data_IF_262305626368
#
_entry.id   IF_262305626368
#
_cell.length_a   1.000
_cell.length_b   1.000
_cell.length_c   1.000
_cell.angle_alpha   90.00
_cell.angle_beta   90.00
_cell.angle_gamma   90.00
#
_symmetry.space_group_name_H-M   'P 1'
#
loop_
_entity.id
_entity.type
_entity.pdbx_description
1 polymer ?
#
# COMPACT_ATOMS: atom_id res chain seq x y z
N UNK A 1 0.82 -26.54 -45.27
CA UNK A 1 2.44 -25.99 -44.65
C UNK A 1 2.41 -24.50 -44.84
N UNK A 2 2.00 -23.49 -43.50
CA UNK A 2 2.32 -22.16 -44.02
C UNK A 2 2.84 -21.78 -42.95
N UNK A 3 4.05 -21.04 -43.17
CA UNK A 3 5.40 -21.22 -42.36
C UNK A 3 4.37 -19.28 -41.79
N UNK A 4 5.51 -19.13 -40.37
CA UNK A 4 5.16 -17.62 -39.79
C UNK A 4 5.91 -16.65 -40.22
N UNK A 5 5.34 -15.69 -40.24
CA UNK A 5 6.02 -14.35 -40.61
C UNK A 5 6.89 -14.16 -39.55
N UNK A 6 7.94 -13.60 -39.65
CA UNK A 6 8.58 -12.71 -38.70
C UNK A 6 8.04 -11.45 -38.80
N UNK A 7 6.75 -10.58 -37.73
CA UNK A 7 6.82 -9.42 -37.86
C UNK A 7 8.27 -8.69 -37.42
N UNK A 8 8.83 -7.56 -38.29
CA UNK A 8 10.21 -6.71 -38.25
C UNK A 8 9.37 -6.04 -36.87
N UNK A 9 10.84 -5.33 -35.91
CA UNK A 9 10.24 -4.94 -34.98
C UNK A 9 10.07 -3.29 -35.43
N UNK A 10 9.05 -2.61 -34.95
CA UNK A 10 9.10 -1.10 -35.62
C UNK A 10 10.49 0.17 -35.69
N UNK A 11 10.42 0.89 -36.73
CA UNK A 11 11.94 1.54 -36.42
C UNK A 11 12.44 2.61 -35.46
N UNK A 12 11.32 2.84 -34.61
CA UNK A 12 11.38 3.21 -33.17
C UNK A 12 12.72 2.84 -32.64
N UNK A 13 12.24 1.38 -32.35
CA UNK A 13 13.18 0.44 -31.45
C UNK A 13 14.64 0.24 -32.13
N UNK A 14 14.71 0.71 -33.54
CA UNK A 14 16.45 0.87 -33.81
C UNK A 14 17.27 2.23 -33.53
N UNK A 15 16.13 2.90 -33.55
CA UNK A 15 16.89 4.45 -33.03
C UNK A 15 17.52 4.48 -31.46
N UNK A 16 16.41 3.93 -30.13
CA UNK A 16 16.45 3.94 -28.84
C UNK A 16 17.94 3.40 -28.47
N UNK A 17 18.35 1.84 -29.08
CA UNK A 17 19.13 0.69 -29.08
C UNK A 17 20.47 1.05 -29.85
N UNK A 18 20.42 1.89 -31.52
CA UNK A 18 21.70 2.32 -31.56
C UNK A 18 22.48 3.32 -30.61
N UNK A 19 21.10 4.77 -29.99
CA UNK A 19 21.75 5.68 -29.39
C UNK A 19 22.43 5.16 -27.55
N UNK A 20 21.61 4.22 -27.34
CA UNK A 20 22.18 3.35 -26.10
C UNK A 20 23.32 2.97 -25.88
N UNK A 21 23.76 2.00 -27.09
CA UNK A 21 25.22 1.78 -27.65
C UNK A 21 26.45 2.95 -27.86
N UNK A 22 26.17 3.80 -28.33
CA UNK A 22 26.72 4.56 -28.56
C UNK A 22 27.37 5.50 -27.53
N UNK A 23 26.04 5.68 -26.78
CA UNK A 23 26.00 6.24 -25.54
C UNK A 23 27.33 5.29 -24.67
N UNK A 24 27.23 4.32 -24.14
CA UNK A 24 27.98 3.11 -23.54
C UNK A 24 29.33 3.30 -24.06
N UNK A 25 29.76 3.54 -24.78
CA UNK A 25 30.88 3.75 -25.92
C UNK A 25 32.18 4.70 -25.16
N UNK A 26 30.95 6.38 -24.59
CA UNK A 26 31.63 7.72 -24.64
C UNK A 26 31.99 7.52 -22.99
N UNK A 27 30.91 7.31 -22.45
CA UNK A 27 31.42 7.59 -21.04
C UNK A 27 31.89 6.06 -20.08
N UNK A 28 33.50 6.93 -20.50
CA UNK A 28 34.21 5.86 -20.08
C UNK A 28 34.36 5.58 -18.32
N UNK A 29 33.72 4.06 -18.13
CA UNK A 29 33.42 3.66 -16.42
C UNK A 29 33.01 5.13 -15.41
N UNK A 30 32.71 5.91 -15.70
CA UNK A 30 32.16 6.87 -14.63
C UNK A 30 30.87 6.18 -14.22
N UNK A 31 31.17 5.41 -13.02
CA UNK A 31 30.00 4.94 -12.43
C UNK A 31 28.87 5.85 -11.45
N UNK A 32 28.97 7.30 -11.80
CA UNK A 32 28.20 8.19 -11.17
C UNK A 32 26.96 8.36 -12.08
N UNK A 33 27.17 8.21 -13.39
CA UNK A 33 26.19 8.68 -14.55
C UNK A 33 25.45 7.62 -14.97
N UNK A 34 25.67 6.03 -14.34
CA UNK A 34 25.07 5.23 -14.43
C UNK A 34 24.19 5.34 -13.40
N UNK A 35 23.95 5.73 -12.40
CA UNK A 35 22.95 6.36 -10.97
C UNK A 35 21.91 7.22 -11.36
N UNK A 36 22.33 7.77 -12.44
CA UNK A 36 21.24 9.24 -12.95
C UNK A 36 20.75 8.02 -14.08
N UNK A 37 20.84 7.32 -14.81
CA UNK A 37 20.43 6.55 -16.12
C UNK A 37 19.08 6.36 -14.85
N UNK A 38 19.42 5.07 -13.70
CA UNK A 38 19.28 3.79 -13.45
C UNK A 38 17.74 4.53 -12.28
N UNK A 39 17.82 6.31 -12.30
CA UNK A 39 17.09 6.97 -11.62
C UNK A 39 16.29 7.68 -12.28
N UNK A 40 16.04 7.69 -13.79
CA UNK A 40 15.11 8.14 -15.15
C UNK A 40 14.15 6.89 -15.03
N UNK A 41 14.90 5.64 -15.13
CA UNK A 41 14.48 4.27 -15.29
C UNK A 41 13.10 3.91 -14.29
N UNK A 42 13.16 4.51 -13.08
CA UNK A 42 12.54 4.31 -12.03
C UNK A 42 11.19 4.98 -11.89
N UNK A 43 10.91 5.64 -13.07
CA UNK A 43 9.38 6.51 -13.93
C UNK A 43 8.76 5.17 -14.66
N UNK A 44 9.23 3.85 -14.53
CA UNK A 44 8.80 2.64 -15.60
C UNK A 44 8.83 1.55 -15.05
N UNK A 45 8.79 1.85 -13.56
CA UNK A 45 8.29 0.29 -12.76
C UNK A 45 9.34 -1.33 -13.09
N UNK A 46 10.54 -1.01 -13.60
CA UNK A 46 11.16 -2.07 -13.74
C UNK A 46 12.07 -2.31 -12.17
N UNK A 47 12.00 -3.33 -11.93
CA UNK A 47 13.09 -4.56 -10.92
C UNK A 47 13.88 -5.20 -11.85
N UNK A 48 15.25 -4.97 -11.08
CA UNK A 48 16.45 -6.08 -11.92
C UNK A 48 16.52 -7.30 -11.30
N UNK A 49 16.34 -8.21 -11.90
CA UNK A 49 16.92 -9.28 -11.16
C UNK A 49 17.79 -10.32 -11.70
N UNK A 50 19.08 -9.85 -11.25
CA UNK A 50 20.56 -10.55 -11.99
C UNK A 50 20.89 -12.03 -11.71
N UNK A 51 19.64 -12.73 -11.68
CA UNK A 51 19.80 -14.62 -11.70
C UNK A 51 20.18 -14.98 -12.93
N UNK A 52 19.55 -14.50 -14.56
CA UNK A 52 19.22 -15.53 -15.56
C UNK A 52 19.96 -14.15 -17.09
N UNK A 53 20.12 -12.93 -16.33
CA UNK A 53 20.83 -12.84 -17.96
C UNK A 53 19.42 -11.99 -18.87
N UNK A 54 18.42 -12.43 -18.57
CA UNK A 54 16.98 -11.68 -19.02
C UNK A 54 16.05 -11.01 -18.75
N UNK A 55 16.18 -9.87 -18.80
CA UNK A 55 14.80 -8.77 -18.57
C UNK A 55 13.40 -8.82 -18.70
N UNK A 56 12.58 -9.53 -17.76
CA UNK A 56 11.45 -10.02 -17.81
C UNK A 56 10.66 -8.76 -17.07
N UNK A 57 10.03 -7.13 -18.05
CA UNK A 57 8.98 -6.68 -17.57
C UNK A 57 8.03 -7.70 -17.40
N UNK A 58 7.61 -7.56 -16.04
CA UNK A 58 6.33 -7.52 -16.06
C UNK A 58 5.34 -6.76 -15.38
N UNK A 59 4.41 -6.20 -16.24
CA UNK A 59 3.36 -4.73 -16.14
C UNK A 59 2.72 -5.45 -15.67
N UNK A 60 2.25 -4.88 -13.90
CA UNK A 60 0.76 -4.84 -13.21
C UNK A 60 -0.07 -4.43 -13.96
N UNK A 61 -0.89 -5.11 -15.25
CA UNK A 61 -2.10 -4.82 -15.10
C UNK A 61 -3.21 -4.70 -14.46
N UNK A 62 -3.70 -3.56 -13.80
CA UNK A 62 -4.73 -4.03 -12.70
C UNK A 62 -6.23 -4.65 -13.57
N UNK A 63 -6.78 -5.14 -12.10
CA UNK A 63 -8.10 -6.14 -13.10
C UNK A 63 -8.84 -5.37 -13.56
N UNK A 64 -9.57 -5.76 -14.51
CA UNK A 64 -10.52 -5.17 -15.70
C UNK A 64 -11.38 -3.75 -15.58
N UNK A 65 -11.78 -3.05 -15.32
CA UNK A 65 -12.44 -2.26 -15.20
C UNK A 65 -14.03 -2.14 -14.22
N UNK A 66 -14.45 -3.44 -14.98
CA UNK A 66 -16.21 -4.01 -15.30
C UNK A 66 -16.70 -3.80 -13.84
N UNK A 67 -15.78 -4.44 -13.24
CA UNK A 67 -16.20 -3.93 -11.31
C UNK A 67 -15.60 -3.48 -10.62
N UNK A 68 -14.55 -2.48 -10.95
CA UNK A 68 -14.04 -1.14 -9.99
C UNK A 68 -15.27 -0.33 -9.75
N UNK A 69 -15.63 -0.27 -8.26
CA UNK A 69 -15.91 0.91 -7.81
C UNK A 69 -15.19 2.37 -8.44
N UNK A 70 -15.66 3.36 -9.64
CA UNK A 70 -14.56 4.14 -9.94
C UNK A 70 -13.65 4.87 -8.98
N UNK A 71 -12.17 4.63 -9.21
CA UNK A 71 -11.35 5.43 -8.70
C UNK A 71 -11.66 6.65 -8.04
N UNK A 72 -12.71 7.06 -7.42
CA UNK A 72 -12.40 8.86 -7.57
C UNK A 72 -11.01 9.54 -6.95
N UNK A 73 -10.68 10.20 -8.07
CA UNK A 73 -9.01 10.79 -7.40
C UNK A 73 -9.98 11.66 -6.37
N UNK A 74 -9.21 11.29 -5.48
CA UNK A 74 -9.60 12.03 -4.15
C UNK A 74 -8.12 13.14 -3.97
N UNK A 75 -8.85 14.67 -3.88
CA UNK A 75 -7.49 15.68 -3.79
C UNK A 75 -6.52 15.46 -2.97
N UNK A 76 -5.47 15.52 -3.13
CA UNK A 76 -4.19 15.48 -2.23
C UNK A 76 -3.83 16.42 -2.08
N UNK A 77 -2.92 17.10 -1.05
CA UNK A 77 -2.67 18.19 -0.89
C UNK A 77 -3.73 19.42 -0.36
N UNK A 78 -4.73 19.26 0.14
CA UNK A 78 -5.75 20.31 0.88
C UNK A 78 -5.87 20.50 2.57
N UNK A 79 -5.76 21.66 3.27
CA UNK A 79 -5.97 21.36 4.82
C UNK A 79 -7.36 20.69 5.16
N UNK A 80 -7.19 20.18 6.15
CA UNK A 80 -8.50 19.12 6.92
C UNK A 80 -9.44 20.70 7.69
N UNK A 81 -11.04 20.65 6.81
CA UNK A 81 -11.89 21.30 7.37
C UNK A 81 -11.49 21.36 9.18
N UNK A 82 -12.71 22.76 9.41
CA UNK A 82 -12.82 23.10 10.77
C UNK A 82 -13.06 21.67 11.46
N UNK A 83 -14.47 21.18 10.66
CA UNK A 83 -15.06 20.22 11.03
C UNK A 83 -14.12 18.46 10.82
N UNK A 84 -13.27 18.64 10.38
CA UNK A 84 -12.20 17.64 10.42
C UNK A 84 -11.36 17.54 11.19
N UNK A 85 -10.58 18.98 11.76
CA UNK A 85 -9.88 19.37 12.66
C UNK A 85 -10.20 19.16 13.81
N UNK A 86 -12.13 19.14 14.60
CA UNK A 86 -12.67 19.61 15.81
C UNK A 86 -12.62 17.70 15.84
N UNK A 87 -13.25 17.13 15.08
CA UNK A 87 -13.36 15.33 14.97
C UNK A 87 -11.62 15.13 15.67
N UNK A 88 -10.63 15.19 15.04
CA UNK A 88 -9.73 15.29 15.43
C UNK A 88 -8.70 15.18 17.21
N UNK A 89 -9.42 16.55 17.23
CA UNK A 89 -9.11 17.62 18.33
C UNK A 89 -9.52 16.22 19.82
N UNK A 90 -11.16 16.10 19.68
CA UNK A 90 -11.63 14.97 20.08
C UNK A 90 -10.72 13.97 21.08
N UNK A 91 -9.83 13.49 19.93
CA UNK A 91 -8.98 12.30 20.30
C UNK A 91 -7.56 13.10 20.91
N UNK A 92 -7.46 14.19 20.58
CA UNK A 92 -6.19 15.01 21.17
C UNK A 92 -4.82 14.61 19.89
N UNK A 93 -5.46 14.38 18.51
CA UNK A 93 -4.73 14.97 18.02
C UNK A 93 -3.55 16.04 17.77
N UNK A 94 -3.87 17.40 18.13
CA UNK A 94 -2.64 18.33 18.80
C UNK A 94 -1.49 17.67 19.63
N UNK A 95 -2.13 17.46 20.72
CA UNK A 95 -1.11 16.75 21.67
C UNK A 95 -0.35 16.09 21.16
N UNK A 96 -0.91 14.74 20.48
CA UNK A 96 -0.69 13.38 20.17
C UNK A 96 0.59 13.54 18.58
N UNK A 97 0.10 14.04 17.74
CA UNK A 97 0.57 14.56 16.43
C UNK A 97 0.89 15.49 16.06
N UNK A 98 0.24 16.46 16.60
CA UNK A 98 0.47 18.32 16.40
C UNK A 98 0.59 18.43 14.89
N UNK A 99 1.39 18.85 14.57
CA UNK A 99 2.13 19.29 13.32
C UNK A 99 2.82 18.34 12.66
N UNK A 100 2.96 17.16 12.96
CA UNK A 100 3.86 15.93 12.88
C UNK A 100 2.60 14.95 11.43
N UNK A 101 3.62 13.91 11.27
CA UNK A 101 2.68 12.73 10.15
C UNK A 101 1.79 11.77 11.09
N UNK A 102 0.78 11.70 10.56
CA UNK A 102 0.13 10.56 11.52
C UNK A 102 -0.90 10.21 10.51
N UNK A 103 -1.76 8.79 10.27
CA UNK A 103 -2.39 8.37 9.78
C UNK A 103 -3.88 8.72 10.49
N UNK A 104 -4.83 8.99 10.03
CA UNK A 104 -6.48 9.01 10.02
C UNK A 104 -7.40 7.87 9.20
N UNK A 105 -7.87 6.94 9.80
CA UNK A 105 -9.04 5.80 9.36
C UNK A 105 -10.38 6.39 9.63
N UNK A 106 -11.13 6.57 8.72
CA UNK A 106 -12.77 6.73 9.29
C UNK A 106 -12.71 5.65 8.58
N UNK A 107 -13.98 4.77 9.89
CA UNK A 107 -14.40 3.50 9.49
C UNK A 107 -16.05 3.58 8.44
N UNK A 108 -16.76 4.41 9.11
CA UNK A 108 -18.43 5.27 8.77
C UNK A 108 -18.11 5.51 7.12
N UNK A 109 -16.68 6.20 6.75
CA UNK A 109 -16.57 6.41 5.65
C UNK A 109 -15.57 5.59 4.27
N UNK A 110 -15.28 4.60 5.09
CA UNK A 110 -14.01 3.71 4.41
C UNK A 110 -13.17 4.98 4.09
N UNK A 111 -12.36 5.53 4.94
CA UNK A 111 -11.25 6.39 4.42
C UNK A 111 -10.32 6.20 4.91
N UNK A 112 -9.14 5.84 4.22
CA UNK A 112 -7.83 6.15 4.83
C UNK A 112 -7.18 7.71 4.29
N UNK A 113 -6.41 8.17 5.25
CA UNK A 113 -5.63 9.82 5.48
C UNK A 113 -4.50 9.85 5.88
N UNK A 114 -3.55 10.09 5.12
CA UNK A 114 -2.18 10.19 5.67
C UNK A 114 -2.08 12.55 5.65
N UNK A 115 -1.81 12.45 6.99
CA UNK A 115 -1.87 14.04 7.21
C UNK A 115 -0.71 14.32 8.12
N UNK A 116 -0.34 15.72 7.52
CA UNK A 116 0.67 16.03 7.78
C UNK A 116 0.59 17.96 8.04
N UNK A 117 0.99 18.25 9.13
CA UNK A 117 0.90 19.89 9.65
C UNK A 117 -0.60 20.43 8.75
N UNK A 118 -1.76 19.09 9.42
CA UNK A 118 -3.12 19.85 9.37
C UNK A 118 -3.60 19.61 7.97
N UNK A 119 -2.64 19.15 7.14
CA UNK A 119 -2.83 18.95 5.61
C UNK A 119 -2.96 17.32 4.94
N UNK A 120 -4.22 16.64 4.59
CA UNK A 120 -4.42 15.65 3.75
C UNK A 120 -3.56 15.50 2.69
N UNK A 121 -1.98 15.29 3.05
CA UNK A 121 -1.39 14.86 1.71
C UNK A 121 -1.27 13.73 0.75
N UNK A 122 -2.80 12.75 1.76
CA UNK A 122 -2.47 11.31 0.89
C UNK A 122 -3.74 10.89 1.42
N UNK A 123 -4.46 10.38 0.10
CA UNK A 123 -6.02 9.94 0.61
C UNK A 123 -6.48 9.15 -0.23
N UNK A 124 -7.09 7.79 0.85
CA UNK A 124 -7.61 6.66 -0.26
C UNK A 124 -8.88 6.45 0.86
N UNK A 125 -9.76 5.61 -0.47
CA UNK A 125 -10.46 4.47 0.43
C UNK A 125 -9.73 3.48 0.53
N UNK A 126 -10.34 2.61 1.65
CA UNK A 126 -9.71 1.62 2.33
C UNK A 126 -10.95 0.65 2.91
N UNK A 127 -10.92 -0.72 3.31
CA UNK A 127 -12.12 -1.51 3.89
C UNK A 127 -11.30 -1.96 5.03
N UNK A 128 -12.81 -1.51 6.01
CA UNK A 128 -12.39 -2.34 7.72
C UNK A 128 -13.67 -3.55 7.60
N UNK A 129 -13.82 -3.51 8.77
CA UNK A 129 -14.68 -4.64 9.16
C UNK A 129 -16.00 -5.16 8.98
N UNK A 130 -16.23 -6.09 8.07
CA UNK A 130 -17.96 -6.32 7.95
C UNK A 130 -18.72 -6.71 8.68
N UNK A 131 -18.12 -6.85 10.29
CA UNK A 131 -18.86 -6.59 11.76
C UNK A 131 -18.73 -5.01 12.59
N UNK A 132 -18.20 -4.67 11.64
CA UNK A 132 -18.29 -2.70 12.37
C UNK A 132 -17.29 -3.01 13.32
N UNK A 133 -17.29 -2.30 14.44
CA UNK A 133 -16.48 -1.55 15.29
C UNK A 133 -16.11 -2.21 16.78
N UNK A 134 -15.04 -2.78 17.32
CA UNK A 134 -14.95 -3.25 18.62
C UNK A 134 -13.23 -4.34 18.57
N UNK A 135 -13.04 -4.05 20.31
CA UNK A 135 -11.99 -4.67 20.91
C UNK A 135 -11.71 -6.19 21.15
N UNK A 136 -12.93 -6.57 21.54
CA UNK A 136 -12.62 -8.05 21.94
C UNK A 136 -11.86 -9.24 20.69
N UNK A 137 -11.05 -10.02 21.48
CA UNK A 137 -10.24 -11.25 20.46
C UNK A 137 -11.03 -11.92 19.65
N UNK A 138 -11.22 -12.20 18.85
CA UNK A 138 -12.23 -13.16 17.79
C UNK A 138 -13.40 -12.64 17.57
N UNK A 139 -13.88 -10.98 17.86
CA UNK A 139 -14.59 -10.16 17.21
C UNK A 139 -14.84 -9.99 15.73
N UNK A 140 -13.98 -10.05 14.93
CA UNK A 140 -14.01 -9.82 13.65
C UNK A 140 -14.23 -8.53 13.64
N UNK A 141 -13.68 -7.37 14.40
CA UNK A 141 -13.88 -5.90 14.01
C UNK A 141 -12.96 -5.05 14.38
N UNK A 142 -13.17 -3.96 13.42
CA UNK A 142 -12.10 -2.59 13.72
C UNK A 142 -12.19 -2.00 15.19
N UNK A 143 -10.74 -1.99 15.99
CA UNK A 143 -10.55 -1.44 16.77
C UNK A 143 -10.45 0.06 17.02
N UNK A 144 -11.42 0.44 17.34
CA UNK A 144 -10.95 2.40 17.16
C UNK A 144 -9.80 2.93 18.36
N UNK A 145 -9.67 3.87 18.29
CA UNK A 145 -8.62 4.52 18.82
C UNK A 145 -7.65 4.81 18.35
N UNK A 146 -6.39 5.16 19.48
CA UNK A 146 -5.28 5.24 18.62
C UNK A 146 -4.14 4.05 18.84
N UNK A 147 -3.23 4.26 17.62
CA UNK A 147 -2.70 2.96 17.27
C UNK A 147 -1.13 3.43 16.93
N UNK A 148 -0.41 2.90 16.81
CA UNK A 148 0.81 2.93 16.06
C UNK A 148 1.46 2.17 15.04
N UNK A 149 2.34 2.46 14.40
CA UNK A 149 2.70 1.32 13.13
C UNK A 149 4.13 0.95 14.27
N UNK A 150 3.74 -0.43 14.71
CA UNK A 150 4.97 -1.19 15.37
C UNK A 150 5.26 -1.78 14.84
N UNK A 151 5.63 -2.32 13.24
CA UNK A 151 6.14 -2.87 12.53
C UNK A 151 6.05 -2.87 11.11
N UNK A 152 7.07 -2.51 10.17
CA UNK A 152 6.56 -2.63 8.97
C UNK A 152 7.32 -3.73 8.23
N UNK A 153 6.46 -4.66 7.12
CA UNK A 153 6.73 -5.95 7.03
C UNK A 153 6.51 -5.64 5.40
N UNK A 154 7.84 -6.37 4.05
CA UNK A 154 7.71 -6.36 3.17
C UNK A 154 8.04 -5.59 2.40
N UNK A 155 9.22 -4.44 2.85
CA UNK A 155 9.96 -3.72 2.16
C UNK A 155 10.74 -4.32 0.80
N UNK A 156 10.38 -3.65 -0.57
CA UNK A 156 11.49 -4.85 -1.39
C UNK A 156 10.67 -5.79 -1.80
N UNK A 157 9.85 -6.19 -1.50
CA UNK A 157 8.78 -7.43 -2.04
C UNK A 157 8.28 -7.26 -3.27
N UNK A 158 7.94 -7.78 -4.24
CA UNK A 158 6.90 -7.97 -5.22
C UNK A 158 5.65 -7.82 -4.52
N UNK A 159 4.84 -6.41 -5.38
CA UNK A 159 3.31 -6.54 -5.34
C UNK A 159 2.68 -8.31 -5.63
N UNK A 160 1.94 -8.36 -4.69
CA UNK A 160 0.96 -9.34 -4.73
C UNK A 160 1.73 -10.62 -3.42
N UNK A 161 3.00 -10.22 -2.94
CA UNK A 161 3.45 -11.49 -1.87
C UNK A 161 2.58 -11.72 -0.83
N UNK A 162 2.32 -12.91 -0.50
CA UNK A 162 1.46 -13.53 0.07
C UNK A 162 2.16 -13.84 1.77
N UNK A 163 1.71 -12.92 3.33
CA UNK A 163 1.94 -13.45 4.44
C UNK A 163 1.02 -14.09 5.11
N UNK A 164 1.69 -14.96 5.59
CA UNK A 164 0.89 -15.75 6.85
C UNK A 164 1.53 -15.18 8.02
N UNK A 165 0.92 -15.18 9.05
CA UNK A 165 1.57 -14.43 10.87
C UNK A 165 2.69 -13.48 10.17
N UNK A 166 2.43 -12.53 9.37
CA UNK A 166 3.61 -11.53 9.27
C UNK A 166 4.98 -12.65 8.52
N UNK A 167 4.89 -13.37 8.13
CA UNK A 167 6.11 -13.75 7.33
C UNK A 167 5.45 -13.83 5.81
N UNK A 168 6.42 -13.93 5.07
CA UNK A 168 6.29 -14.01 3.24
C UNK A 168 6.01 -15.51 3.18
N UNK A 169 5.19 -16.03 2.48
CA UNK A 169 5.41 -17.52 2.16
C UNK A 169 5.81 -17.47 0.54
N UNK A 170 6.16 -18.73 0.08
CA UNK A 170 6.65 -18.90 -1.38
C UNK A 170 5.68 -18.54 -2.45
N UNK A 171 4.31 -18.04 -1.88
CA UNK A 171 3.13 -18.12 -2.92
C UNK A 171 3.68 -16.23 -3.38
N UNK A 172 3.13 -15.86 -4.86
CA UNK A 172 2.67 -14.61 -5.10
C UNK A 172 1.62 -14.55 -5.71
N UNK A 173 0.18 -13.91 -5.53
CA UNK A 173 -0.29 -13.70 -5.85
C UNK A 173 -0.52 -12.74 -6.92
N UNK A 174 -1.67 -12.96 -8.11
CA UNK A 174 -1.65 -12.14 -9.33
C UNK A 174 -3.05 -11.77 -9.62
N UNK A 175 -3.30 -10.03 -9.79
CA UNK A 175 -4.55 -10.00 -10.11
C UNK A 175 -5.20 -10.62 -11.15
N UNK A 176 -6.78 -11.01 -10.84
CA UNK A 176 -7.61 -12.49 -11.03
C UNK A 176 -7.35 -13.27 -11.02
N UNK A 177 -6.34 -13.70 -10.28
CA UNK A 177 -6.46 -15.09 -9.29
C UNK A 177 -7.13 -15.59 -8.65
N UNK A 178 -8.07 -15.96 -9.31
CA UNK A 178 -9.22 -16.78 -8.15
C UNK A 178 -8.16 -17.38 -6.37
N UNK A 179 -8.71 -16.67 -4.90
CA UNK A 179 -8.27 -16.81 -3.99
C UNK A 179 -9.44 -17.85 -3.48
N UNK A 180 -9.80 -18.55 -2.46
CA UNK A 180 -10.02 -19.03 -1.92
C UNK A 180 -10.62 -18.71 -0.56
N UNK A 181 -9.72 -17.82 -0.11
CA UNK A 181 -8.93 -17.55 1.19
C UNK A 181 -9.10 -15.71 0.96
N UNK A 182 -8.85 -15.13 2.21
CA UNK A 182 -8.70 -13.84 2.43
C UNK A 182 -7.41 -13.70 3.37
N UNK A 183 -6.46 -12.78 2.01
CA UNK A 183 -4.99 -12.89 1.87
C UNK A 183 -4.72 -11.84 2.77
N UNK A 184 -3.74 -11.66 3.49
CA UNK A 184 -2.73 -10.90 3.77
C UNK A 184 -1.96 -10.63 2.53
N UNK A 185 -1.78 -9.33 1.70
CA UNK A 185 -1.30 -9.19 0.55
C UNK A 185 -0.07 -7.65 0.49
N UNK A 186 0.97 -8.09 0.39
CA UNK A 186 1.84 -7.02 -0.55
C UNK A 186 2.62 -5.97 0.54
N UNK A 187 2.13 -5.87 1.55
CA UNK A 187 2.56 -4.91 2.58
C UNK A 187 1.61 -4.88 3.86
N UNK A 188 2.51 -5.08 5.03
CA UNK A 188 2.18 -4.84 6.21
C UNK A 188 2.47 -3.78 7.41
N UNK A 189 1.57 -2.56 8.17
CA UNK A 189 1.83 -2.15 8.83
C UNK A 189 1.12 -2.90 10.03
N UNK A 190 1.89 -3.06 10.61
CA UNK A 190 1.16 -3.72 11.55
C UNK A 190 1.17 -2.51 13.04
N UNK A 191 -0.04 -2.81 13.66
CA UNK A 191 -0.46 -2.14 14.52
C UNK A 191 -0.75 -2.20 15.97
N UNK A 192 -0.36 -1.50 16.93
CA UNK A 192 -0.18 -1.69 18.03
C UNK A 192 -0.93 -0.81 19.26
N UNK A 193 -1.99 -1.02 19.66
CA UNK A 193 -2.91 -0.26 20.83
C UNK A 193 -2.50 0.51 21.30
N UNK A 194 -2.63 1.57 21.53
CA UNK A 194 -1.82 2.42 22.36
C UNK A 194 -2.77 3.47 23.66
N UNK A 195 -4.32 2.35 23.98
CA UNK A 195 -4.96 2.63 24.97
C UNK A 195 -4.89 1.35 25.82
N UNK A 196 -4.71 1.57 27.17
CA UNK A 196 -4.90 0.25 27.91
C UNK A 196 -6.20 0.41 28.01
N UNK A 197 -6.40 -1.40 27.95
CA UNK A 197 -7.56 -1.97 28.50
C UNK A 197 -8.52 -1.88 27.34
N UNK A 198 -8.05 -0.63 26.18
CA UNK A 198 -9.59 -0.87 25.16
C UNK A 198 -9.24 -1.42 24.04
N UNK A 199 -7.57 -0.82 23.55
CA UNK A 199 -6.96 -1.72 21.99
C UNK A 199 -5.57 -2.74 22.81
N UNK A 200 -4.74 -2.43 23.68
CA UNK A 200 -3.95 -2.91 24.34
C UNK A 200 -4.03 -3.63 25.30
N UNK A 201 -3.06 -4.63 25.49
CA UNK A 201 -3.52 -5.64 26.25
C UNK A 201 -4.34 -6.68 26.27
N UNK A 202 -4.17 -7.69 27.30
CA UNK A 202 -5.60 -9.03 27.30
C UNK A 202 -6.18 -9.10 26.66
N UNK A 203 -7.25 -9.81 26.30
CA UNK A 203 -7.95 -9.75 25.32
C UNK A 203 -9.02 -8.93 24.23
N UNK A 204 -8.44 -7.87 24.65
CA UNK A 204 -8.06 -6.29 23.65
C UNK A 204 -7.01 -6.18 22.48
N UNK A 205 -6.00 -6.54 23.10
CA UNK A 205 -5.12 -6.34 22.51
C UNK A 205 -4.81 -6.35 20.76
N UNK A 206 -4.51 -4.72 19.86
CA UNK A 206 -4.71 -4.94 18.68
C UNK A 206 -3.41 -5.62 17.82
N UNK A 207 -2.64 -5.78 18.66
CA UNK A 207 -0.96 -6.32 17.89
C UNK A 207 -1.13 -7.95 18.54
N UNK A 208 -1.97 -8.42 19.09
CA UNK A 208 -1.99 -10.06 19.38
C UNK A 208 -3.05 -10.67 18.70
N UNK A 209 -4.32 -9.35 18.41
CA UNK A 209 -5.55 -9.95 17.42
C UNK A 209 -4.68 -9.44 15.87
N UNK A 210 -3.86 -9.26 15.47
CA UNK A 210 -3.48 -9.40 14.38
C UNK A 210 -3.84 -8.30 13.79
N UNK A 211 -4.40 -6.95 13.76
CA UNK A 211 -4.52 -5.79 13.29
C UNK A 211 -3.51 -5.20 12.51
N UNK A 212 -4.00 -4.88 11.03
CA UNK A 212 -2.98 -4.70 10.00
C UNK A 212 -3.53 -3.08 8.88
N UNK A 213 -2.67 -3.14 8.24
CA UNK A 213 -2.77 -2.39 7.42
C UNK A 213 -2.66 -2.57 6.36
N UNK A 214 -3.02 -3.55 5.27
CA UNK A 214 -2.14 -4.18 3.82
C UNK A 214 -3.29 -3.87 2.75
N UNK A 215 -2.22 -4.50 1.77
CA UNK A 215 -2.80 -5.21 0.72
C UNK A 215 -4.04 -6.48 0.25
N UNK A 216 -4.83 -6.20 -0.30
CA UNK A 216 -5.92 -7.43 -0.41
C UNK A 216 -5.93 -8.21 -2.13
N UNK A 217 -6.12 -9.15 -1.81
CA UNK A 217 -7.21 -10.03 -3.64
C UNK A 217 -8.03 -9.50 -3.81
N UNK A 218 -9.02 -8.54 -3.18
CA UNK A 218 -10.14 -8.26 -3.01
C UNK A 218 -10.27 -6.79 -3.18
N UNK A 219 -9.60 -6.12 -4.38
CA UNK A 219 -9.27 -4.81 -4.59
C UNK A 219 -10.81 -4.35 -4.83
N UNK A 220 -11.45 -5.14 -5.78
CA UNK A 220 -13.43 -4.85 -6.24
C UNK A 220 -13.83 -4.12 -5.03
N UNK A 221 -13.50 -4.63 -4.01
CA UNK A 221 -14.80 -4.33 -2.75
C UNK A 221 -14.19 -2.90 -2.06
N UNK A 222 -12.80 -2.30 -2.36
CA UNK A 222 -12.31 -1.43 -1.62
C UNK A 222 -12.99 -0.26 -1.62
N UNK A 223 -13.34 0.46 -0.28
CA UNK A 223 -14.73 1.33 -0.30
C UNK A 223 -15.39 0.72 0.61
N UNK A 224 -15.86 -0.30 0.71
CA UNK A 224 -17.02 -0.97 1.88
C UNK A 224 -16.53 -2.35 3.03
N UNK A 225 -17.19 -2.05 3.92
CA UNK A 225 -16.28 -2.48 5.60
C UNK A 225 -16.91 -4.05 4.71
N UNK A 226 -15.61 -4.83 4.54
CA UNK A 226 -15.15 -5.90 3.84
C UNK A 226 -14.57 -6.92 4.42
N UNK A 227 -13.74 -6.45 5.43
CA UNK A 227 -12.29 -7.38 6.53
C UNK A 227 -13.08 -7.88 7.53
N UNK A 228 -12.32 -8.74 7.78
CA UNK A 228 -12.46 -9.12 9.20
C UNK A 228 -11.23 -8.43 10.92
N UNK A 229 -11.33 -6.91 10.57
CA UNK A 229 -11.06 -6.72 11.36
C UNK A 229 -9.76 -5.76 11.28
N UNK A 230 -8.73 -6.46 10.01
CA UNK A 230 -7.69 -5.04 9.62
C UNK A 230 -8.08 -3.89 8.67
N UNK A 231 -7.55 -2.81 8.05
CA UNK A 231 -7.87 -2.02 7.39
C UNK A 231 -6.98 -2.30 5.71
N UNK A 232 -7.85 -2.60 5.14
CA UNK A 232 -7.39 -3.00 3.94
C UNK A 232 -7.32 -1.56 2.67
N UNK A 233 -5.95 -1.65 1.87
CA UNK A 233 -5.81 -0.99 0.94
C UNK A 233 -6.02 -1.70 -0.31
N UNK A 234 -5.78 -1.54 -1.75
CA UNK A 234 -5.02 -1.94 -2.86
C UNK A 234 -3.80 -2.15 -3.10
N UNK A 235 -3.13 -3.09 -3.67
CA UNK A 235 -2.14 -3.13 -3.62
C UNK A 235 -0.81 -2.20 -4.02
N UNK A 236 -1.59 -1.55 -4.61
CA UNK A 236 -0.72 -0.28 -5.36
C UNK A 236 -0.77 0.99 -4.09
N UNK A 237 -2.15 1.07 -3.60
CA UNK A 237 -2.55 2.14 -2.39
C UNK A 237 -1.14 1.72 -1.32
N UNK A 238 -1.00 0.81 -0.93
CA UNK A 238 -0.86 -0.02 0.09
C UNK A 238 1.02 0.18 0.43
N UNK A 239 1.56 -0.43 -1.05
CA UNK A 239 2.87 0.47 -1.33
C UNK A 239 2.98 1.64 -0.94
N UNK A 240 2.49 2.49 -1.73
CA UNK A 240 2.42 4.01 -1.36
C UNK A 240 2.31 4.86 -0.13
N UNK A 241 1.34 4.07 0.56
CA UNK A 241 1.25 3.90 2.15
C UNK A 241 2.73 3.82 2.67
N UNK A 242 2.98 2.50 2.41
CA UNK A 242 4.51 2.09 3.16
C UNK A 242 5.48 3.20 2.84
N UNK A 243 5.97 4.03 1.85
CA UNK A 243 6.87 4.32 1.82
C UNK A 243 6.56 5.75 2.27
N UNK A 244 5.46 6.14 2.58
CA UNK A 244 4.91 7.49 3.43
C UNK A 244 4.89 7.60 4.94
N UNK A 245 5.12 6.35 5.25
CA UNK A 245 4.49 5.88 6.67
C UNK A 245 6.00 5.63 7.22
N UNK A 246 6.16 6.51 8.32
CA UNK A 246 7.37 5.50 9.09
C UNK A 246 6.94 4.72 10.41
N UNK A 247 8.10 3.79 10.51
CA UNK A 247 7.27 3.10 11.95
C UNK A 247 6.97 4.15 12.95
N UNK A 248 6.64 3.82 14.28
CA UNK A 248 5.85 4.40 14.86
C UNK A 248 5.56 5.75 14.59
N UNK A 249 4.64 5.97 13.11
CA UNK A 249 3.53 6.61 12.73
C UNK A 249 2.37 6.00 13.91
N UNK A 250 1.66 7.33 14.44
CA UNK A 250 0.48 7.22 15.11
C UNK A 250 -0.81 6.91 13.66
N UNK A 251 -1.67 6.01 14.20
CA UNK A 251 -2.70 5.91 13.53
C UNK A 251 -3.84 6.08 14.73
N UNK A 252 -4.44 6.96 14.29
CA UNK A 252 -6.18 6.91 14.61
C UNK A 252 -7.44 6.55 13.86
N UNK A 253 -7.95 5.44 14.34
CA UNK A 253 -8.97 5.23 13.74
C UNK A 253 -10.13 5.48 14.57
N UNK A 254 -10.86 6.51 13.57
CA UNK A 254 -12.36 6.73 14.21
C UNK A 254 -13.50 6.31 14.00
N UNK A 255 -14.74 6.05 14.25
CA UNK A 255 -16.25 6.04 13.40
C UNK A 255 -16.27 6.73 12.33
#
# INVERSE_FOLDING_TARGET
MMSPSRKRAPDSMRIVSAWMIRWVRFTGRDHRAIWLALGVLAIFGAVLDVTQGTIAMTEYLAPEEKNRIPDQEFPTGHRLSEAQKAKLAEFGWETRVGGGTGVWVCVGEQRFYIVNNYSIIWEKRCSTAAKGTGFKRNSYQTPLGWHSVAEKIGDGMPIGQVFREKRPTSEIWKPGQEAKEDLVLTRILALRGEEPGRNQGSDVDSFDRRIYIHGTNDEARIGLPVSHGCVRLTNADVVAAFDRIPQGTLVLITE
#
